data_IF_004933502246
#
_entry.id   IF_004933502246
#
_cell.length_a   1.000
_cell.length_b   1.000
_cell.length_c   1.000
_cell.angle_alpha   90.00
_cell.angle_beta   90.00
_cell.angle_gamma   90.00
#
_symmetry.space_group_name_H-M   'P 1'
#
loop_
_entity.id
_entity.type
_entity.pdbx_description
1 polymer ?
#
# COMPACT_ATOMS: atom_id res chain seq x y z
N UNK A 1 15.88 -3.66 7.39
CA UNK A 1 17.00 -3.62 5.91
C UNK A 1 18.01 -4.86 6.07
N UNK A 2 17.81 -5.99 6.40
CA UNK A 2 18.49 -6.86 6.76
C UNK A 2 18.49 -7.45 5.14
N UNK A 3 19.16 -7.63 4.19
CA UNK A 3 18.88 -7.67 2.83
C UNK A 3 19.42 -6.21 2.05
N UNK A 4 19.83 -6.77 0.68
CA UNK A 4 19.59 -5.62 -0.35
C UNK A 4 19.26 -4.21 -0.41
N UNK A 5 19.28 -3.66 -0.28
CA UNK A 5 18.45 -1.83 -0.62
C UNK A 5 19.39 -1.43 -0.75
N UNK A 6 18.83 0.41 -1.02
CA UNK A 6 19.50 1.38 -1.28
C UNK A 6 20.11 2.37 -0.45
N UNK A 7 21.59 2.86 -0.59
CA UNK A 7 22.02 3.30 1.02
C UNK A 7 21.23 4.88 1.35
N UNK A 8 20.06 5.17 1.05
CA UNK A 8 19.20 6.05 1.73
C UNK A 8 18.56 5.37 2.87
N UNK A 9 18.50 3.96 3.13
CA UNK A 9 17.85 3.73 3.95
C UNK A 9 18.37 3.51 5.00
N UNK A 10 19.99 3.16 5.13
CA UNK A 10 20.84 3.45 6.19
C UNK A 10 21.16 4.75 6.76
N UNK A 11 20.53 5.90 6.17
CA UNK A 11 20.84 7.24 6.37
C UNK A 11 19.69 7.31 7.33
N UNK A 12 18.22 6.95 6.62
CA UNK A 12 16.74 7.51 7.35
C UNK A 12 16.54 6.26 8.52
N UNK A 13 17.04 4.96 8.41
CA UNK A 13 16.35 3.74 9.62
C UNK A 13 17.82 3.51 10.21
N UNK A 14 19.51 4.21 9.81
CA UNK A 14 20.23 3.60 10.60
C UNK A 14 20.68 2.36 10.68
N UNK A 15 21.77 1.49 11.44
CA UNK A 15 21.35 0.03 11.53
C UNK A 15 21.09 -1.10 12.76
N UNK A 16 20.23 -0.39 13.64
CA UNK A 16 19.72 -0.80 14.27
C UNK A 16 18.59 -1.95 14.12
N UNK A 17 18.76 -3.31 14.24
CA UNK A 17 17.51 -4.02 13.81
C UNK A 17 15.79 -4.23 14.75
N UNK A 18 16.52 -3.57 16.08
CA UNK A 18 15.21 -3.44 16.86
C UNK A 18 14.67 -1.94 16.10
N UNK A 19 15.36 -0.85 15.68
CA UNK A 19 14.98 0.16 15.60
C UNK A 19 13.79 -0.06 14.00
N UNK A 20 14.70 -0.89 13.23
CA UNK A 20 13.73 -1.39 12.25
C UNK A 20 12.69 -1.82 12.64
N UNK A 21 12.26 -2.59 13.33
CA UNK A 21 11.14 -3.49 14.02
C UNK A 21 10.12 -2.33 14.39
N UNK A 22 10.25 -1.39 15.56
CA UNK A 22 9.59 -0.39 15.92
C UNK A 22 8.87 0.96 14.96
N UNK A 23 10.28 0.79 13.65
CA UNK A 23 9.71 1.85 12.59
C UNK A 23 8.66 1.31 11.58
N UNK A 24 8.97 -0.20 11.76
CA UNK A 24 7.96 -0.96 10.32
C UNK A 24 6.67 -0.68 10.60
N UNK A 25 6.08 -0.07 9.53
CA UNK A 25 4.15 -0.41 9.47
C UNK A 25 3.89 -1.98 9.56
N UNK A 26 4.31 -2.85 9.59
CA UNK A 26 3.93 -4.28 9.28
C UNK A 26 4.22 -4.53 11.03
N UNK A 27 4.58 -4.72 11.48
CA UNK A 27 4.66 -5.26 12.76
C UNK A 27 3.85 -4.44 14.05
N UNK A 28 3.23 -3.44 13.84
CA UNK A 28 2.47 -2.84 14.79
C UNK A 28 0.94 -3.49 14.61
N UNK A 29 0.76 -3.51 13.32
CA UNK A 29 -0.67 -4.07 12.72
C UNK A 29 -1.34 -5.21 13.95
N UNK A 30 -2.78 -4.76 14.13
CA UNK A 30 -3.25 -5.72 15.10
C UNK A 30 -4.86 -5.71 14.59
N UNK A 31 -5.55 -6.29 15.30
CA UNK A 31 -7.28 -6.44 15.17
C UNK A 31 -7.87 -5.33 15.09
N UNK A 32 -8.71 -4.88 14.05
CA UNK A 32 -9.67 -3.83 14.25
C UNK A 32 -8.71 -2.74 13.23
N UNK A 33 -7.89 -2.97 12.88
CA UNK A 33 -7.15 -2.13 11.83
C UNK A 33 -7.99 -1.42 10.64
N UNK A 34 -7.85 -0.38 9.97
CA UNK A 34 -8.64 0.29 9.01
C UNK A 34 -8.56 -0.53 8.14
N UNK A 35 -9.33 -0.89 7.06
CA UNK A 35 -9.28 -1.38 5.73
C UNK A 35 -8.20 -0.61 5.03
N UNK A 36 -7.11 -1.39 4.18
CA UNK A 36 -6.54 -0.98 3.55
C UNK A 36 -6.43 -1.48 1.66
N UNK A 37 -6.10 -0.75 1.07
CA UNK A 37 -5.79 -0.98 -0.53
C UNK A 37 -4.64 -0.57 -0.96
N UNK A 38 -3.12 -1.75 -1.20
CA UNK A 38 -2.54 -1.49 -1.33
C UNK A 38 -1.89 -0.87 -3.04
N UNK A 39 -1.95 -0.07 -3.31
CA UNK A 39 -1.61 0.03 -5.16
C UNK A 39 -0.06 0.06 -5.20
N UNK A 40 0.53 -0.77 -6.45
CA UNK A 40 1.85 -1.40 -6.30
C UNK A 40 1.99 -1.33 -7.72
N UNK A 41 3.08 -0.69 -8.21
CA UNK A 41 4.02 -0.93 -9.82
C UNK A 41 4.25 -1.77 -10.31
N UNK A 42 3.84 -2.58 -11.44
CA UNK A 42 4.50 -4.07 -11.92
C UNK A 42 5.60 -3.08 -12.41
N UNK A 43 5.90 -2.10 -12.73
CA UNK A 43 7.29 -1.44 -13.44
C UNK A 43 8.33 -1.62 -12.78
N UNK A 44 8.42 -1.51 -11.73
CA UNK A 44 9.91 -1.37 -10.75
C UNK A 44 10.36 -3.02 -10.42
N UNK A 45 11.52 -3.17 -10.82
CA UNK A 45 12.53 -4.01 -10.84
C UNK A 45 12.75 -4.54 -9.43
N UNK A 46 12.48 -3.83 -8.15
CA UNK A 46 12.43 -4.87 -6.56
C UNK A 46 11.16 -5.17 -6.93
N UNK A 47 10.24 -5.62 -7.43
CA UNK A 47 8.89 -5.80 -7.59
C UNK A 47 8.25 -5.26 -5.89
N UNK A 48 7.76 -4.55 -5.78
CA UNK A 48 6.75 -3.79 -4.98
C UNK A 48 5.93 -4.69 -5.00
N UNK A 49 5.09 -5.37 -5.28
CA UNK A 49 3.45 -5.86 -5.13
C UNK A 49 3.79 -7.34 -4.51
N UNK A 50 4.98 -7.85 -4.29
CA UNK A 50 5.14 -9.05 -3.29
C UNK A 50 5.00 -8.24 -2.11
N UNK A 51 5.81 -7.29 -1.53
CA UNK A 51 5.71 -6.66 -0.36
C UNK A 51 3.89 -6.04 -0.17
N UNK A 52 3.26 -5.49 -0.96
CA UNK A 52 2.31 -5.18 -0.76
C UNK A 52 1.24 -6.57 -0.36
N UNK A 53 1.62 -7.85 -1.00
CA UNK A 53 1.17 -8.48 -1.47
C UNK A 53 1.17 -8.93 0.61
N UNK A 54 2.51 -9.32 0.97
CA UNK A 54 2.66 -9.69 2.39
C UNK A 54 2.10 -8.81 3.17
N UNK A 55 1.83 -7.23 3.28
CA UNK A 55 0.75 -6.38 4.17
C UNK A 55 -0.39 -6.84 4.26
N UNK A 56 -1.02 -7.30 2.51
CA UNK A 56 -2.76 -7.35 2.74
C UNK A 56 -3.04 -8.59 3.45
N UNK A 57 -1.49 -9.51 3.23
CA UNK A 57 -1.83 -10.95 4.26
C UNK A 57 -1.95 -10.75 5.36
N UNK A 58 -1.28 -10.05 5.99
CA UNK A 58 -1.18 -9.85 7.56
C UNK A 58 -2.27 -9.42 8.01
N UNK A 59 -2.68 -8.15 7.11
CA UNK A 59 -4.62 -7.40 7.70
C UNK A 59 -5.52 -8.72 7.46
N UNK A 60 -5.01 -9.30 6.40
CA UNK A 60 -6.28 -10.41 6.32
C UNK A 60 -6.15 -11.28 7.53
N UNK A 61 -5.22 -11.83 7.96
CA UNK A 61 -4.83 -13.19 8.81
C UNK A 61 -5.35 -12.14 10.27
N UNK A 62 -5.29 -11.17 10.64
CA UNK A 62 -5.81 -10.15 11.83
C UNK A 62 -7.54 -9.93 11.60
N UNK A 63 -8.04 -10.25 10.41
CA UNK A 63 -9.81 -10.21 10.20
C UNK A 63 -9.62 -9.03 9.60
N UNK A 64 -8.63 -7.92 9.15
CA UNK A 64 -9.44 -6.88 8.33
C UNK A 64 -9.45 -7.16 6.65
N UNK A 65 -9.91 -5.79 6.30
CA UNK A 65 -9.89 -5.88 4.72
C UNK A 65 -8.25 -5.28 4.16
N UNK A 66 -8.57 -6.40 3.26
CA UNK A 66 -7.01 -5.28 2.61
C UNK A 66 -7.18 -5.73 1.34
N UNK A 67 -6.82 -5.26 0.19
CA UNK A 67 -6.28 -5.99 -1.52
C UNK A 67 -5.48 -4.94 -2.03
N UNK A 68 -5.18 -5.70 -2.50
CA UNK A 68 -3.69 -5.06 -3.67
C UNK A 68 -3.86 -4.85 -5.18
N UNK A 69 -3.94 -3.68 -5.64
CA UNK A 69 -3.91 -3.23 -7.00
C UNK A 69 -2.59 -2.92 -7.90
N UNK A 70 -2.38 -3.79 -8.51
CA UNK A 70 -1.30 -3.96 -9.82
C UNK A 70 -1.83 -3.27 -10.67
N UNK A 71 -0.75 -2.45 -10.93
CA UNK A 71 -0.50 -1.03 -12.00
C UNK A 71 0.45 -1.30 -13.10
N UNK A 72 0.23 -1.15 -14.34
CA UNK A 72 1.27 -1.02 -14.93
C UNK A 72 1.59 0.90 -15.32
N UNK A 73 2.13 0.90 -14.14
CA UNK A 73 2.50 1.94 -13.64
C UNK A 73 3.79 2.40 -13.47
N UNK A 74 4.66 3.50 -13.63
CA UNK A 74 5.63 3.38 -12.87
C UNK A 74 6.18 4.11 -11.12
N UNK A 75 6.33 4.18 -10.73
CA UNK A 75 6.03 4.88 -9.51
C UNK A 75 5.61 6.25 -9.37
N UNK A 76 6.56 7.06 -10.13
CA UNK A 76 5.82 8.40 -10.27
C UNK A 76 4.89 8.49 -10.57
N UNK A 77 4.10 7.76 -12.15
CA UNK A 77 2.80 7.65 -12.39
C UNK A 77 1.94 7.85 -11.51
N UNK A 78 2.10 6.50 -10.64
CA UNK A 78 0.65 5.77 -9.42
C UNK A 78 0.77 7.33 -8.62
N UNK A 79 1.43 7.77 -8.72
CA UNK A 79 1.34 9.23 -8.03
C UNK A 79 0.90 10.33 -8.27
N UNK A 80 1.49 10.19 -9.82
CA UNK A 80 1.21 11.91 -10.75
C UNK A 80 -0.11 11.80 -11.42
N UNK A 81 -0.68 10.47 -11.56
CA UNK A 81 -2.06 10.31 -12.24
C UNK A 81 -3.31 9.75 -11.57
N UNK A 82 -2.96 9.81 -10.14
CA UNK A 82 -4.13 9.67 -9.41
C UNK A 82 -5.33 10.65 -9.31
N UNK A 83 -6.29 10.29 -9.10
CA UNK A 83 -7.69 11.25 -9.97
C UNK A 83 -7.45 11.87 -11.13
N UNK A 84 -7.14 11.51 -11.96
CA UNK A 84 -7.27 11.70 -13.82
C UNK A 84 -8.40 10.85 -13.77
N UNK A 85 -9.04 10.82 -14.66
CA UNK A 85 -10.54 9.86 -15.95
C UNK A 85 -9.40 8.47 -16.03
N UNK A 86 -9.12 7.68 -15.63
CA UNK A 86 -8.30 6.24 -15.87
C UNK A 86 -9.31 4.89 -14.95
N UNK A 87 -8.76 4.00 -15.29
CA UNK A 87 -8.87 3.14 -14.56
C UNK A 87 -8.62 2.81 -13.49
N UNK A 88 -7.60 3.36 -13.08
CA UNK A 88 -6.77 3.00 -11.93
C UNK A 88 -7.45 4.23 -10.85
N UNK A 89 -7.77 5.45 -11.15
CA UNK A 89 -8.73 6.24 -10.17
C UNK A 89 -9.61 5.65 -10.22
N UNK A 90 -10.68 5.04 -11.18
CA UNK A 90 -11.61 4.40 -10.84
C UNK A 90 -11.76 3.21 -9.63
N UNK A 91 -10.38 1.94 -10.06
CA UNK A 91 -10.78 1.24 -9.05
C UNK A 91 -10.38 1.87 -7.40
N UNK A 92 -9.40 2.93 -7.18
CA UNK A 92 -9.24 3.40 -5.84
C UNK A 92 -10.52 3.72 -5.53
N UNK A 93 -11.30 4.41 -6.37
CA UNK A 93 -12.42 5.21 -5.62
C UNK A 93 -13.53 4.55 -5.63
N UNK A 94 -13.88 2.82 -5.71
CA UNK A 94 -14.67 1.85 -5.95
C UNK A 94 -14.42 1.29 -4.24
N UNK A 95 -12.76 1.15 -4.13
CA UNK A 95 -12.57 0.56 -2.84
C UNK A 95 -13.24 1.60 -1.50
N UNK A 96 -12.83 2.79 -2.04
CA UNK A 96 -13.08 4.03 -0.78
C UNK A 96 -14.63 4.08 -0.75
N UNK A 97 -15.59 4.48 -1.80
CA UNK A 97 -17.22 4.04 -2.01
C UNK A 97 -17.78 2.65 -1.18
N UNK A 98 -16.86 1.62 -1.36
CA UNK A 98 -17.45 0.40 -0.71
C UNK A 98 -17.09 0.79 1.03
N UNK A 99 -16.85 1.40 1.50
CA UNK A 99 -16.35 1.32 3.00
C UNK A 99 -17.30 2.39 3.19
N UNK A 100 -17.58 3.33 3.05
CA UNK A 100 -18.67 4.48 3.57
C UNK A 100 -19.70 4.95 2.20
N UNK A 101 -21.07 5.20 2.96
CA UNK A 101 -21.84 5.41 1.85
C UNK A 101 -21.73 6.64 1.55
N UNK A 102 -21.29 7.96 2.12
CA UNK A 102 -21.41 9.19 1.96
C UNK A 102 -20.33 9.27 0.89
N UNK A 103 -19.03 9.27 1.07
CA UNK A 103 -18.28 8.86 0.56
C UNK A 103 -18.49 8.10 -1.07
N UNK A 104 -19.10 7.46 -1.29
CA UNK A 104 -19.63 7.02 -2.40
C UNK A 104 -20.56 7.70 -3.04
N UNK A 105 -21.94 8.08 -2.24
CA UNK A 105 -22.54 9.46 -3.18
C UNK A 105 -21.28 10.74 -3.99
N UNK A 106 -20.62 11.52 -2.98
CA UNK A 106 -19.44 12.51 -3.21
C UNK A 106 -18.51 11.50 -4.77
N UNK A 107 -18.59 10.01 -4.90
CA UNK A 107 -17.96 9.69 -5.97
C UNK A 107 -18.39 9.54 -6.78
N UNK A 108 -20.06 9.54 -7.01
CA UNK A 108 -20.83 9.29 -7.93
C UNK A 108 -21.12 7.72 -8.19
N UNK A 109 -20.79 6.69 -6.92
CA UNK A 109 -20.77 5.35 -6.94
C UNK A 109 -21.95 4.91 -6.10
#
# INVERSE_FOLDING_TARGET
MDGPHLPLYDEAFGADPAHWVALSPYHPLEAGTAPFQFVCSTQRPDRPCLQAAHMARQVRGLGGRAEVLPEPLSHGDINGTLGQDSGYTRAVEDFMASLDPAVAALLGR
#
